data_IF_073163472023
#
_entry.id   IF_073163472023
#
_cell.length_a   1.000
_cell.length_b   1.000
_cell.length_c   1.000
_cell.angle_alpha   90.00
_cell.angle_beta   90.00
_cell.angle_gamma   90.00
#
_symmetry.space_group_name_H-M   'P 1'
#
loop_
_entity.id
_entity.type
_entity.pdbx_description
1 polymer ?
#
# COMPACT_ATOMS: atom_id res chain seq x y z
N UNK A 1 1.86 -2.78 -11.80
CA UNK A 1 3.05 -1.83 -11.55
C UNK A 1 2.59 -0.10 -11.92
N UNK A 2 1.62 0.06 -12.49
CA UNK A 2 1.09 0.98 -13.04
C UNK A 2 0.31 2.05 -12.41
N UNK A 3 -0.18 1.63 -11.50
CA UNK A 3 -1.40 1.91 -10.66
C UNK A 3 -1.21 3.04 -9.82
N UNK A 4 0.20 3.18 -9.09
CA UNK A 4 0.59 4.20 -8.04
C UNK A 4 0.28 5.28 -9.35
N UNK A 5 1.13 5.48 -10.19
CA UNK A 5 1.73 6.54 -11.25
C UNK A 5 0.15 7.26 -12.05
N UNK A 6 -0.60 6.05 -12.24
CA UNK A 6 -2.23 6.40 -12.77
C UNK A 6 -3.26 6.96 -11.59
N UNK A 7 -3.20 6.39 -10.07
CA UNK A 7 -3.32 7.11 -9.61
C UNK A 7 -2.90 8.68 -8.88
N UNK A 8 -1.61 9.09 -9.23
CA UNK A 8 -1.18 10.26 -8.88
C UNK A 8 -2.44 11.28 -10.09
N UNK A 9 -2.28 10.91 -11.17
CA UNK A 9 -2.76 11.45 -12.10
C UNK A 9 -4.53 11.20 -12.63
N UNK A 10 -5.03 10.35 -11.92
CA UNK A 10 -6.67 9.99 -11.93
C UNK A 10 -7.36 11.50 -11.23
N UNK A 11 -8.82 11.56 -11.38
CA UNK A 11 -9.25 12.22 -11.27
C UNK A 11 -9.97 11.84 -9.99
N UNK A 12 -9.89 12.36 -8.75
CA UNK A 12 -10.23 12.11 -7.17
C UNK A 12 -11.29 10.85 -7.46
N UNK A 13 -12.24 11.10 -8.16
CA UNK A 13 -13.53 9.98 -8.10
C UNK A 13 -12.97 8.80 -8.19
N UNK A 14 -11.43 8.85 -8.95
CA UNK A 14 -11.28 7.29 -9.55
C UNK A 14 -9.70 6.66 -9.01
N UNK A 15 -9.32 7.90 -7.88
CA UNK A 15 -8.11 7.59 -7.09
C UNK A 15 -8.65 6.58 -6.05
N UNK A 16 -9.61 6.76 -5.23
CA UNK A 16 -10.02 5.36 -4.68
C UNK A 16 -9.67 3.92 -4.83
N UNK A 17 -10.98 3.40 -6.11
CA UNK A 17 -10.82 2.46 -6.28
C UNK A 17 -9.26 2.33 -6.88
N UNK A 18 -8.28 2.97 -7.26
CA UNK A 18 -6.84 2.60 -7.68
C UNK A 18 -5.98 2.15 -6.68
N UNK A 19 -6.03 2.81 -5.63
CA UNK A 19 -5.56 2.88 -4.31
C UNK A 19 -6.04 1.62 -3.42
N UNK A 20 -7.23 1.11 -3.50
CA UNK A 20 -7.47 -0.07 -2.86
C UNK A 20 -7.35 -1.22 -3.74
N UNK A 21 -6.75 -1.03 -5.53
CA UNK A 21 -6.03 -2.24 -5.65
C UNK A 21 -4.69 -2.04 -5.33
N UNK A 22 -3.96 -1.28 -5.31
CA UNK A 22 -2.44 -0.82 -5.09
C UNK A 22 -2.47 -1.39 -3.47
N UNK A 23 -4.00 -1.39 -2.60
CA UNK A 23 -3.38 -1.51 -1.18
C UNK A 23 -3.39 -3.65 -1.39
N UNK A 24 -4.32 -3.88 -2.17
CA UNK A 24 -4.30 -5.72 -2.35
C UNK A 24 -2.65 -5.84 -2.77
N UNK A 25 -2.10 -5.22 -3.63
CA UNK A 25 -1.25 -5.29 -4.46
C UNK A 25 -0.22 -5.38 -3.04
N UNK A 26 -0.06 -4.78 -2.28
CA UNK A 26 1.11 -4.24 -1.33
C UNK A 26 1.07 -5.62 -0.71
N UNK A 27 -0.10 -6.23 0.18
CA UNK A 27 -0.49 -7.18 0.95
C UNK A 27 0.15 -8.82 0.24
N UNK A 28 0.09 -8.75 -1.55
CA UNK A 28 0.29 -9.97 -1.82
C UNK A 28 1.83 -10.25 -2.00
N UNK A 29 2.46 -8.81 -1.94
CA UNK A 29 3.87 -8.77 -2.43
C UNK A 29 4.89 -8.89 -0.55
N UNK A 30 4.36 -8.56 0.19
CA UNK A 30 4.29 -8.35 1.81
C UNK A 30 4.73 -10.29 1.90
N UNK A 31 2.85 -10.56 1.15
CA UNK A 31 3.23 -12.36 1.31
C UNK A 31 4.74 -13.12 0.69
N UNK A 32 4.45 -12.95 -0.33
CA UNK A 32 5.88 -13.18 -1.68
C UNK A 32 6.36 -13.32 -0.84
N UNK A 33 7.65 -11.92 -0.42
CA UNK A 33 8.37 -11.26 -0.01
C UNK A 33 9.05 -12.58 1.43
N UNK A 34 7.87 -12.21 2.11
CA UNK A 34 7.87 -13.42 3.72
C UNK A 34 8.53 -14.67 3.44
N UNK A 35 7.64 -15.25 2.15
CA UNK A 35 7.57 -16.65 1.69
C UNK A 35 9.18 -17.15 1.12
N UNK A 36 9.80 -15.69 0.07
CA UNK A 36 10.70 -16.01 -0.10
C UNK A 36 12.08 -16.08 0.66
N UNK A 37 11.97 -15.31 2.04
CA UNK A 37 13.02 -15.18 3.13
C UNK A 37 12.90 -16.47 3.74
N UNK A 38 11.85 -17.04 4.05
CA UNK A 38 11.54 -18.51 4.84
C UNK A 38 11.82 -19.60 4.08
N UNK A 39 11.62 -19.30 2.92
CA UNK A 39 12.23 -20.38 2.04
C UNK A 39 14.19 -20.16 1.87
N UNK A 40 14.76 -19.15 2.29
CA UNK A 40 15.71 -19.06 2.34
C UNK A 40 16.50 -18.29 0.82
N UNK A 41 15.47 -17.76 -0.19
CA UNK A 41 15.48 -17.53 -1.37
C UNK A 41 16.78 -15.97 -1.26
N UNK A 42 16.18 -15.33 -0.53
CA UNK A 42 16.68 -13.99 0.05
C UNK A 42 17.33 -14.09 1.26
N UNK A 43 18.25 -13.03 1.70
CA UNK A 43 18.88 -13.33 3.06
C UNK A 43 17.92 -12.23 4.21
N UNK A 44 18.12 -12.05 5.41
CA UNK A 44 17.71 -11.04 6.20
C UNK A 44 17.99 -9.98 5.92
N UNK A 45 18.96 -9.26 5.76
CA UNK A 45 19.31 -8.14 5.32
C UNK A 45 18.35 -7.70 3.74
N UNK A 46 18.27 -8.30 3.09
CA UNK A 46 17.55 -8.32 1.56
C UNK A 46 15.86 -7.75 2.07
N UNK A 47 15.36 -8.77 3.23
CA UNK A 47 14.12 -9.25 3.31
C UNK A 47 13.72 -7.68 4.52
N UNK A 48 14.38 -7.51 5.07
CA UNK A 48 14.14 -6.20 6.27
C UNK A 48 14.34 -5.29 4.88
N UNK A 49 15.28 -4.63 4.79
CA UNK A 49 14.83 -3.86 3.17
C UNK A 49 13.30 -3.57 2.87
N UNK A 50 13.46 -4.74 2.29
CA UNK A 50 12.09 -4.65 1.09
C UNK A 50 11.28 -4.83 1.83
N UNK A 51 11.24 -5.06 3.30
CA UNK A 51 9.57 -5.47 4.20
C UNK A 51 9.37 -3.69 4.55
N UNK A 52 10.91 -3.08 5.24
CA UNK A 52 10.37 -1.43 5.37
C UNK A 52 9.91 -0.87 4.32
N UNK A 53 10.49 -0.68 2.80
CA UNK A 53 10.00 -0.17 1.45
C UNK A 53 8.51 -0.26 1.42
N UNK A 54 8.09 -1.77 2.06
CA UNK A 54 6.64 -2.29 1.57
C UNK A 54 5.50 -1.32 2.78
N UNK A 55 6.39 -1.42 4.20
CA UNK A 55 5.45 -0.55 5.41
C UNK A 55 5.05 0.95 5.15
N UNK A 56 6.30 1.25 4.68
CA UNK A 56 5.87 2.93 4.11
C UNK A 56 4.75 2.99 3.19
N UNK A 57 5.56 2.48 1.99
CA UNK A 57 4.15 2.07 0.95
C UNK A 57 2.71 2.45 1.77
N UNK A 58 2.84 1.08 1.95
CA UNK A 58 1.27 0.73 2.91
C UNK A 58 0.71 1.72 4.14
N UNK A 59 1.75 2.38 4.28
CA UNK A 59 1.36 3.67 5.45
C UNK A 59 0.80 4.87 4.73
N UNK A 60 1.72 5.05 3.20
CA UNK A 60 1.46 6.35 2.84
C UNK A 60 -0.19 5.75 1.87
N UNK A 61 -0.29 4.61 1.18
CA UNK A 61 -1.76 4.44 0.29
C UNK A 61 -2.35 4.29 1.35
N UNK A 62 -2.78 3.92 2.90
CA UNK A 62 -3.80 4.28 3.60
C UNK A 62 -3.88 5.41 3.67
N UNK A 63 -3.20 6.58 4.26
CA UNK A 63 -3.44 7.75 4.53
C UNK A 63 -3.95 8.39 3.55
N UNK A 64 -3.59 8.04 2.12
CA UNK A 64 -4.32 8.98 1.07
C UNK A 64 -6.00 7.89 1.10
N UNK A 65 -5.86 6.61 1.15
CA UNK A 65 -7.27 6.53 1.44
C UNK A 65 -8.15 7.45 2.30
N UNK A 66 -7.81 7.09 3.38
CA UNK A 66 -8.56 7.97 4.79
C UNK A 66 -8.69 9.24 4.30
N UNK A 67 -7.71 10.15 3.84
CA UNK A 67 -8.40 11.52 3.37
C UNK A 67 -9.52 11.51 2.46
N UNK A 68 -9.14 10.69 1.22
CA UNK A 68 -10.17 10.48 -0.16
C UNK A 68 -11.79 9.78 0.68
N UNK A 69 -11.70 9.12 1.48
CA UNK A 69 -12.98 8.96 2.61
C UNK A 69 -13.62 9.68 3.17
N UNK A 70 -12.91 10.92 3.58
CA UNK A 70 -12.68 12.28 4.12
C UNK A 70 -12.65 11.80 5.63
N UNK A 71 -12.28 12.39 6.76
CA UNK A 71 -12.53 12.02 7.81
C UNK A 71 -14.21 12.08 8.26
N UNK A 72 -14.61 11.28 8.17
CA UNK A 72 -15.98 10.98 9.04
C UNK A 72 -15.56 11.79 10.49
N UNK A 73 -16.22 13.32 10.46
CA UNK A 73 -16.61 13.88 11.66
C UNK A 73 -17.31 13.13 11.81
N UNK A 74 -17.87 12.69 13.41
CA UNK A 74 -18.81 12.38 13.91
C UNK A 74 -19.20 13.77 13.90
N UNK A 75 -20.62 13.87 13.99
CA UNK A 75 -21.41 15.23 14.23
C UNK A 75 -21.09 16.08 15.71
N UNK A 76 -20.62 16.98 15.56
CA UNK A 76 -20.47 17.92 17.32
C UNK A 76 -21.67 17.09 17.78
N UNK A 77 -21.69 16.39 19.02
CA UNK A 77 -22.81 16.57 19.93
C UNK A 77 -22.87 17.66 20.74
#
# INVERSE_FOLDING_TARGET
>A
MGDIIRAAFAPKVQKLPTLERVRISLEVIKHLVRTEHELRIIDEKTYLRIAELIVETSKMTNSWIRYLMGNARPPAQ
#
